data_IF_764742471805
#
_entry.id   IF_764742471805
#
_cell.length_a   1.000
_cell.length_b   1.000
_cell.length_c   1.000
_cell.angle_alpha   90.00
_cell.angle_beta   90.00
_cell.angle_gamma   90.00
#
_symmetry.space_group_name_H-M   'P 1'
#
loop_
_entity.id
_entity.type
_entity.pdbx_description
1 polymer ?
#
# COMPACT_ATOMS: atom_id res chain seq x y z
N UNK A 1 8.68 -2.29 -16.59
CA UNK A 1 7.68 -2.75 -16.02
C UNK A 1 7.33 -3.92 -15.36
N UNK A 2 7.67 -3.99 -14.16
CA UNK A 2 7.38 -5.31 -13.28
C UNK A 2 6.32 -5.35 -12.37
N UNK A 3 5.13 -5.57 -12.65
CA UNK A 3 3.59 -5.54 -11.65
C UNK A 3 3.88 -6.36 -10.54
N UNK A 4 4.01 -6.99 -9.46
CA UNK A 4 4.08 -7.46 -8.26
C UNK A 4 2.72 -7.58 -7.49
N UNK A 5 2.08 -8.27 -7.67
CA UNK A 5 0.65 -8.69 -7.07
C UNK A 5 0.18 -10.21 -6.98
N UNK A 6 1.32 -10.21 -5.65
CA UNK A 6 1.76 -11.65 -5.15
C UNK A 6 1.48 -11.71 -3.27
N UNK A 7 0.72 -12.57 -2.45
CA UNK A 7 0.75 -12.15 -1.57
C UNK A 7 2.64 -11.97 -0.99
N UNK A 8 2.59 -11.26 0.11
CA UNK A 8 4.21 -10.96 0.88
C UNK A 8 4.98 -12.81 1.36
N UNK A 9 4.31 -13.44 1.89
CA UNK A 9 5.04 -14.59 2.02
C UNK A 9 5.79 -15.44 0.90
N UNK A 10 5.18 -15.13 -0.36
CA UNK A 10 5.86 -15.93 -1.32
C UNK A 10 6.45 -15.62 -2.17
N UNK A 11 6.66 -14.05 -1.91
CA UNK A 11 7.30 -12.81 -2.72
C UNK A 11 8.80 -13.54 -3.10
N UNK A 12 9.29 -13.99 -1.73
CA UNK A 12 11.21 -14.40 -1.78
C UNK A 12 11.01 -15.33 -3.28
N UNK A 13 10.12 -16.90 -2.94
CA UNK A 13 9.85 -17.92 -3.57
C UNK A 13 10.01 -17.52 -4.84
N UNK A 14 9.28 -16.68 -5.62
CA UNK A 14 8.28 -16.22 -6.56
C UNK A 14 9.95 -15.48 -7.39
N UNK A 15 10.84 -14.50 -6.58
CA UNK A 15 11.68 -13.47 -7.11
C UNK A 15 12.92 -14.66 -7.83
N UNK A 16 12.99 -15.37 -6.66
CA UNK A 16 14.30 -16.52 -6.76
C UNK A 16 13.85 -17.62 -8.22
N UNK A 17 12.91 -17.28 -8.63
CA UNK A 17 12.52 -17.99 -10.12
C UNK A 17 12.71 -16.72 -11.45
N UNK A 18 12.85 -15.63 -11.01
CA UNK A 18 13.15 -14.77 -11.90
C UNK A 18 14.88 -14.74 -12.80
N UNK A 19 14.99 -15.00 -13.70
CA UNK A 19 16.24 -15.15 -14.50
C UNK A 19 16.86 -14.00 -14.90
N UNK A 20 15.77 -12.50 -14.27
CA UNK A 20 16.42 -11.41 -15.02
C UNK A 20 16.96 -10.59 -13.42
N UNK A 21 17.58 -9.36 -14.19
CA UNK A 21 18.33 -8.56 -13.06
C UNK A 21 16.49 -7.37 -13.24
N UNK A 22 16.83 -7.31 -11.82
CA UNK A 22 15.63 -6.06 -11.69
C UNK A 22 15.60 -4.76 -11.32
N UNK A 23 17.51 -4.41 -11.07
CA UNK A 23 17.87 -3.19 -11.01
C UNK A 23 17.92 -2.20 -12.18
N UNK A 24 17.24 -2.32 -12.84
CA UNK A 24 16.90 -1.91 -14.16
C UNK A 24 15.82 -1.79 -14.75
N UNK A 25 14.81 -2.32 -13.62
CA UNK A 25 13.32 -2.44 -13.90
C UNK A 25 12.83 -1.37 -12.97
N UNK A 26 11.33 -0.49 -13.23
CA UNK A 26 10.35 0.05 -12.43
C UNK A 26 9.46 -1.68 -11.93
N UNK A 27 9.45 -1.29 -10.66
CA UNK A 27 8.77 -1.92 -10.00
C UNK A 27 7.56 -1.49 -9.55
N UNK A 28 6.58 -2.08 -9.92
CA UNK A 28 5.03 -1.18 -9.13
C UNK A 28 4.29 -2.31 -7.93
N UNK A 29 4.08 -2.05 -6.73
CA UNK A 29 4.00 -3.07 -6.14
C UNK A 29 2.34 -2.80 -5.64
N UNK A 30 1.81 -4.26 -6.36
CA UNK A 30 0.29 -4.27 -5.17
C UNK A 30 0.35 -4.89 -3.80
N UNK A 31 1.62 -5.39 -3.43
CA UNK A 31 1.23 -6.21 -2.22
C UNK A 31 0.87 -5.94 -1.09
N UNK A 32 0.26 -6.12 0.29
CA UNK A 32 -0.16 -5.43 0.88
C UNK A 32 1.24 -6.34 2.39
N UNK A 33 1.18 -5.67 3.62
CA UNK A 33 2.12 -6.90 4.30
C UNK A 33 3.72 -5.99 4.06
N UNK A 34 4.47 -6.86 5.26
CA UNK A 34 6.18 -6.45 4.98
C UNK A 34 6.48 -7.79 4.19
N UNK A 35 8.09 -8.12 3.90
CA UNK A 35 8.42 -9.15 3.98
C UNK A 35 9.07 -10.16 5.15
N UNK A 36 8.20 -11.12 5.19
CA UNK A 36 8.51 -12.01 6.15
C UNK A 36 10.12 -12.77 6.55
N UNK A 37 10.58 -12.61 7.38
CA UNK A 37 12.08 -13.02 7.50
C UNK A 37 12.92 -11.46 7.74
N UNK A 38 12.94 -10.29 7.02
CA UNK A 38 13.27 -9.19 6.84
C UNK A 38 12.69 -8.46 7.38
N UNK A 39 11.33 -8.34 7.95
CA UNK A 39 10.43 -7.11 8.72
C UNK A 39 11.14 -5.74 7.45
N UNK A 40 10.72 -6.21 6.71
CA UNK A 40 11.12 -4.82 5.61
C UNK A 40 9.65 -4.29 4.88
N UNK A 41 9.57 -3.64 4.55
CA UNK A 41 8.61 -2.93 3.45
C UNK A 41 8.78 -3.13 2.06
N UNK A 42 8.23 -3.44 1.35
CA UNK A 42 8.24 -4.04 0.17
C UNK A 42 9.57 -3.11 -0.91
N UNK A 43 9.06 -1.47 -0.73
CA UNK A 43 10.13 -0.79 -1.79
C UNK A 43 11.69 -0.89 -0.81
N UNK A 44 11.95 -1.03 0.57
CA UNK A 44 13.44 -1.16 1.12
C UNK A 44 13.81 -2.90 1.29
N UNK A 45 12.81 -3.80 0.72
CA UNK A 45 13.70 -4.91 0.06
C UNK A 45 14.17 -4.73 -1.43
N UNK A 46 13.31 -4.58 -2.33
CA UNK A 46 13.65 -4.24 -3.95
C UNK A 46 14.94 -3.58 -3.63
N UNK A 47 14.94 -2.71 -2.67
CA UNK A 47 15.63 -1.46 -2.95
C UNK A 47 17.07 -2.08 -2.32
N UNK A 48 17.48 -2.24 -1.30
CA UNK A 48 18.30 -3.13 -0.42
C UNK A 48 19.06 -4.01 -1.09
N UNK A 49 18.18 -5.78 -1.92
CA UNK A 49 18.24 -6.74 -2.23
C UNK A 49 18.78 -7.10 -3.51
N UNK A 50 17.92 -6.08 -4.42
CA UNK A 50 17.79 -6.16 -5.65
C UNK A 50 18.27 -4.84 -6.73
N UNK A 51 18.92 -4.15 -5.89
CA UNK A 51 19.46 -2.72 -6.22
C UNK A 51 18.64 -1.69 -7.23
N UNK A 52 17.03 -2.14 -6.97
CA UNK A 52 15.85 -1.39 -7.38
C UNK A 52 16.11 0.24 -7.23
N UNK A 53 16.82 1.46 -7.30
CA UNK A 53 16.35 2.89 -7.08
C UNK A 53 15.18 2.66 -6.62
N UNK A 54 15.27 3.92 -5.58
CA UNK A 54 13.56 4.36 -5.21
C UNK A 54 13.10 5.09 -5.84
N UNK A 55 13.28 5.65 -7.08
CA UNK A 55 12.62 6.34 -7.54
C UNK A 55 11.75 5.86 -9.17
N UNK A 56 12.60 4.76 -9.07
CA UNK A 56 11.84 3.54 -10.06
C UNK A 56 10.93 2.43 -9.45
N UNK A 57 10.37 2.47 -7.62
CA UNK A 57 9.52 1.76 -7.41
C UNK A 57 8.68 2.42 -6.99
N UNK A 58 7.11 1.94 -7.12
CA UNK A 58 5.65 2.40 -7.15
C UNK A 58 5.09 1.39 -6.42
N UNK A 59 4.23 2.16 -5.49
CA UNK A 59 3.42 1.42 -4.77
C UNK A 59 1.76 1.48 -5.15
N UNK A 60 0.83 0.69 -4.87
CA UNK A 60 -0.22 0.70 -5.56
C UNK A 60 -1.34 0.71 -3.70
N UNK A 61 -1.93 1.57 -3.77
CA UNK A 61 -2.93 1.79 -2.49
C UNK A 61 -3.87 2.14 -2.74
N UNK A 62 -4.95 2.42 -1.52
CA UNK A 62 -6.50 2.66 -2.09
C UNK A 62 -7.76 1.68 -1.78
N UNK A 63 -8.70 2.13 -1.90
CA UNK A 63 -9.79 1.61 -1.45
C UNK A 63 -10.08 0.68 -2.89
N UNK A 64 -10.09 -0.43 -3.56
CA UNK A 64 -10.48 -0.94 -4.64
C UNK A 64 -10.06 -2.33 -4.32
N UNK A 65 -11.44 -2.46 -4.16
CA UNK A 65 -12.06 -4.36 -4.09
C UNK A 65 -11.98 -4.97 -5.21
N UNK A 66 -11.64 -5.90 -5.71
CA UNK A 66 -11.65 -6.43 -7.36
C UNK A 66 -13.12 -6.81 -7.58
N UNK A 67 -13.55 -7.03 -6.43
CA UNK A 67 -15.08 -7.83 -7.09
C UNK A 67 -16.20 -6.01 -7.51
N UNK A 68 -15.53 -5.07 -6.75
CA UNK A 68 -15.86 -3.70 -7.28
C UNK A 68 -15.72 -3.19 -8.60
N UNK A 69 -14.41 -3.25 -8.97
CA UNK A 69 -13.50 -2.75 -10.08
C UNK A 69 -14.36 -3.87 -10.99
N UNK A 70 -14.58 -5.17 -10.78
CA UNK A 70 -15.31 -5.99 -11.83
C UNK A 70 -16.96 -5.75 -12.25
N UNK A 71 -17.39 -5.37 -11.67
CA UNK A 71 -19.06 -4.46 -11.23
C UNK A 71 -18.95 -3.41 -12.06
N UNK A 72 -17.48 -2.42 -12.03
CA UNK A 72 -17.25 -2.02 -13.01
C UNK A 72 -18.07 -0.06 -11.60
N UNK A 73 -17.84 -0.38 -9.98
CA UNK A 73 -18.26 0.44 -9.14
C UNK A 73 -17.03 1.53 -9.18
N UNK A 74 -17.45 2.76 -8.44
CA UNK A 74 -16.01 3.72 -8.37
C UNK A 74 -15.14 3.58 -7.64
N UNK A 75 -13.92 2.96 -7.81
CA UNK A 75 -12.79 2.73 -7.36
C UNK A 75 -11.16 3.85 -7.11
N UNK A 76 -10.82 3.96 -6.25
CA UNK A 76 -9.74 4.88 -5.79
C UNK A 76 -8.70 3.96 -5.57
N UNK A 77 -7.44 4.30 -6.15
CA UNK A 77 -6.08 3.95 -6.60
C UNK A 77 -5.20 5.30 -6.38
N UNK A 78 -4.25 5.25 -5.68
CA UNK A 78 -3.40 6.31 -5.03
C UNK A 78 -1.68 5.30 -5.48
N UNK A 79 -1.24 6.14 -6.34
CA UNK A 79 0.45 5.44 -6.84
C UNK A 79 1.36 6.36 -6.39
N UNK A 80 1.65 5.27 -5.04
CA UNK A 80 3.43 6.13 -4.45
C UNK A 80 4.42 5.80 -5.13
N UNK A 81 5.01 7.60 -5.53
CA UNK A 81 6.53 6.67 -6.06
C UNK A 81 7.17 7.96 -5.80
N UNK A 82 8.53 8.07 -5.47
CA UNK A 82 9.64 9.14 -5.53
C UNK A 82 9.38 10.06 -6.50
N UNK A 83 9.77 9.54 -7.48
CA UNK A 83 9.45 10.23 -8.95
C UNK A 83 7.94 10.28 -9.66
N UNK A 84 7.93 11.87 -9.45
CA UNK A 84 6.30 11.92 -9.53
C UNK A 84 5.81 11.74 -11.04
N UNK A 85 7.10 11.70 -11.97
CA UNK A 85 6.74 11.84 -13.11
C UNK A 85 6.14 10.53 -13.91
N UNK A 86 7.45 9.61 -12.89
CA UNK A 86 6.58 7.74 -13.24
C UNK A 86 5.21 8.04 -12.34
N UNK A 87 5.08 7.85 -11.37
CA UNK A 87 4.05 8.18 -10.59
C UNK A 87 2.78 8.65 -11.68
N UNK A 88 3.00 9.56 -11.94
CA UNK A 88 1.14 10.03 -13.25
C UNK A 88 1.38 9.36 -14.16
N UNK A 89 3.09 8.63 -15.23
CA UNK A 89 2.97 7.83 -15.78
C UNK A 89 1.64 6.47 -15.58
N UNK A 90 2.13 5.70 -14.67
CA UNK A 90 1.41 4.88 -14.17
C UNK A 90 0.01 5.02 -13.84
N UNK A 91 -0.42 6.43 -13.15
CA UNK A 91 -1.75 6.72 -12.98
C UNK A 91 -2.28 6.54 -14.37
N UNK A 92 -2.37 7.22 -15.03
CA UNK A 92 -2.83 7.49 -16.01
C UNK A 92 -3.15 5.97 -17.27
N UNK A 93 -1.92 5.14 -16.84
CA UNK A 93 -2.15 3.82 -17.29
C UNK A 93 -3.51 2.84 -16.59
N UNK A 94 -3.61 3.47 -15.43
CA UNK A 94 -4.54 2.93 -14.29
C UNK A 94 -6.06 3.25 -14.45
N UNK A 95 -6.04 4.85 -15.03
CA UNK A 95 -7.15 5.80 -15.22
C UNK A 95 -8.33 5.05 -15.92
N UNK A 96 -9.34 4.80 -15.65
CA UNK A 96 -10.53 5.08 -16.73
C UNK A 96 -12.24 5.35 -15.79
N UNK A 97 -12.85 5.26 -16.65
CA UNK A 97 -14.44 6.09 -16.68
C UNK A 97 -15.33 5.45 -14.55
N UNK A 98 -14.38 4.26 -14.25
CA UNK A 98 -14.86 3.70 -12.52
C UNK A 98 -13.72 3.75 -11.95
N UNK A 99 -12.28 3.94 -12.37
CA UNK A 99 -11.29 4.18 -11.27
C UNK A 99 -10.32 5.42 -11.41
N UNK A 100 -10.46 6.41 -10.18
CA UNK A 100 -9.37 7.50 -10.33
C UNK A 100 -8.37 7.10 -9.80
N UNK A 101 -7.48 7.96 -10.13
CA UNK A 101 -6.47 7.89 -9.13
C UNK A 101 -5.46 9.00 -8.74
N UNK A 102 -4.71 9.05 -7.91
CA UNK A 102 -4.26 9.80 -7.14
C UNK A 102 -2.53 9.89 -7.18
N UNK A 103 -1.74 10.62 -7.21
CA UNK A 103 -0.15 10.23 -6.73
C UNK A 103 0.03 11.02 -5.67
N UNK A 104 1.07 10.19 -4.92
CA UNK A 104 2.40 10.69 -3.80
C UNK A 104 3.60 10.72 -3.96
N UNK A 105 4.33 11.32 -3.30
CA UNK A 105 5.56 10.84 -2.92
C UNK A 105 5.92 10.16 -1.32
N UNK A 106 5.18 9.64 -0.88
CA UNK A 106 5.36 9.06 0.29
C UNK A 106 4.93 7.73 0.41
N UNK A 107 5.69 6.99 -0.20
CA UNK A 107 6.21 5.75 -0.57
C UNK A 107 5.64 4.72 0.61
N UNK A 108 6.94 5.27 1.73
CA UNK A 108 6.85 4.46 2.85
C UNK A 108 5.99 4.40 3.76
N UNK A 109 4.96 5.42 4.00
CA UNK A 109 4.08 5.85 4.66
C UNK A 109 2.44 5.58 3.86
N UNK A 110 2.69 5.29 2.84
CA UNK A 110 1.46 4.18 2.00
C UNK A 110 2.05 2.90 2.50
N UNK A 111 2.69 2.81 1.96
CA UNK A 111 3.48 0.80 2.44
C UNK A 111 3.21 0.54 4.33
N UNK A 112 3.50 1.37 5.00
CA UNK A 112 3.09 1.30 6.91
C UNK A 112 1.69 1.44 6.78
N UNK A 113 0.95 2.38 5.92
CA UNK A 113 -0.71 2.31 6.80
C UNK A 113 -1.10 1.09 6.16
N UNK A 114 -0.51 0.67 5.41
CA UNK A 114 -1.23 -0.79 4.52
C UNK A 114 -1.05 -1.70 5.40
N UNK A 115 -0.12 -2.15 6.07
CA UNK A 115 0.41 -2.97 6.91
C UNK A 115 -0.64 -2.86 8.18
N UNK A 116 -0.70 -1.50 8.55
CA UNK A 116 -1.09 -1.44 9.57
C UNK A 116 -3.09 -1.31 9.95
N UNK A 117 -3.24 -0.33 8.66
CA UNK A 117 -4.68 -1.26 8.05
C UNK A 117 -5.63 -2.28 8.61
N UNK A 118 -4.71 -3.53 8.33
CA UNK A 118 -4.79 -4.94 8.06
C UNK A 118 -5.55 -5.37 9.59
N UNK A 119 -4.21 -4.90 10.14
CA UNK A 119 -4.07 -5.35 11.85
C UNK A 119 -5.67 -4.70 12.55
N UNK A 120 -5.48 -3.23 12.26
CA UNK A 120 -7.28 -2.67 12.93
C UNK A 120 -8.05 -3.29 11.98
N UNK A 121 -8.35 -3.66 10.83
CA UNK A 121 -9.65 -4.53 10.27
C UNK A 121 -9.80 -5.55 11.18
N UNK A 122 -8.78 -6.32 11.65
CA UNK A 122 -9.07 -7.73 12.32
C UNK A 122 -9.60 -7.41 13.82
N UNK A 123 -9.07 -6.13 14.42
CA UNK A 123 -9.84 -5.67 15.66
C UNK A 123 -10.75 -5.40 15.80
N UNK A 124 -11.18 -4.31 14.56
CA UNK A 124 -12.74 -3.93 14.31
C UNK A 124 -13.40 -5.34 13.89
N UNK A 125 -13.06 -6.21 13.18
CA UNK A 125 -14.12 -7.37 12.86
C UNK A 125 -14.18 -8.48 14.08
N UNK A 126 -12.96 -8.19 15.15
CA UNK A 126 -13.73 -9.27 16.31
C UNK A 126 -13.97 -8.14 17.21
N UNK A 127 -14.56 -6.84 17.17
CA UNK A 127 -15.35 -6.10 18.35
C UNK A 127 -16.93 -6.51 17.78
N UNK A 128 -16.79 -6.23 16.02
CA UNK A 128 -17.94 -6.51 15.61
C UNK A 128 -18.63 -7.36 15.76
N UNK A 129 -17.82 -8.71 16.08
CA UNK A 129 -18.45 -10.54 16.19
C UNK A 129 -18.83 -10.63 17.66
N UNK A 130 -18.38 -10.02 18.88
CA UNK A 130 -18.22 -9.00 20.01
C UNK A 130 -19.60 -8.63 20.45
N UNK A 131 -19.71 -8.13 19.10
CA UNK A 131 -21.41 -7.20 19.10
C UNK A 131 -20.91 -5.93 20.17
N UNK A 132 -19.78 -5.49 20.04
CA UNK A 132 -19.55 -3.90 20.72
C UNK A 132 -20.32 -2.85 20.48
N UNK A 133 -21.23 -2.97 19.43
CA UNK A 133 -22.14 -1.76 18.94
C UNK A 133 -21.18 -0.91 17.72
N UNK A 134 -21.85 -0.16 17.55
CA UNK A 134 -21.09 1.00 16.31
C UNK A 134 -20.24 1.96 16.96
N UNK A 135 -21.07 2.71 18.01
CA UNK A 135 -20.53 3.86 18.91
C UNK A 135 -18.80 3.01 19.24
N UNK A 136 -18.76 2.15 19.63
CA UNK A 136 -17.60 1.63 20.12
C UNK A 136 -16.81 1.26 18.54
N UNK A 137 -16.96 0.61 17.59
CA UNK A 137 -16.08 1.29 16.40
C UNK A 137 -15.87 2.18 16.24
N UNK A 138 -16.91 2.83 16.08
CA UNK A 138 -16.29 4.47 15.65
C UNK A 138 -15.27 4.95 16.48
N UNK A 139 -15.31 4.86 17.72
CA UNK A 139 -14.30 5.17 18.60
C UNK A 139 -12.74 4.35 18.52
N UNK A 140 -12.70 2.80 18.36
CA UNK A 140 -11.53 2.02 17.63
C UNK A 140 -11.09 2.53 16.47
N UNK A 141 -11.98 2.87 15.43
CA UNK A 141 -11.33 3.53 14.38
C UNK A 141 -11.25 4.63 14.14
N UNK A 142 -11.36 5.67 14.62
CA UNK A 142 -10.84 7.12 14.72
C UNK A 142 -9.47 6.99 15.79
N UNK A 143 -9.40 5.91 16.94
CA UNK A 143 -8.14 5.64 17.56
C UNK A 143 -6.68 4.78 17.09
N UNK A 144 -6.80 3.86 15.64
CA UNK A 144 -6.61 3.46 14.79
C UNK A 144 -5.91 4.55 13.90
N UNK A 145 -6.79 4.77 13.51
CA UNK A 145 -6.11 6.31 12.57
C UNK A 145 -4.60 7.07 13.35
N UNK A 146 -5.28 7.58 14.33
CA UNK A 146 -4.40 8.12 15.16
C UNK A 146 -2.96 7.46 15.39
N UNK A 147 -3.49 6.15 15.88
CA UNK A 147 -2.52 5.27 16.04
C UNK A 147 -0.99 5.09 15.00
N UNK A 148 -1.71 5.09 13.51
CA UNK A 148 -1.23 4.97 12.70
C UNK A 148 -0.09 6.46 12.33
N UNK A 149 -0.85 7.29 12.66
CA UNK A 149 -0.25 8.50 12.48
C UNK A 149 0.64 8.66 12.80
N UNK A 150 1.05 7.89 14.44
CA UNK A 150 2.42 8.42 15.41
C UNK A 150 3.20 7.40 14.83
N UNK A 151 2.47 6.17 14.68
CA UNK A 151 3.42 4.72 14.08
C UNK A 151 4.65 5.66 12.52
N UNK A 152 3.70 5.67 11.35
CA UNK A 152 4.33 6.17 10.80
C UNK A 152 5.09 7.45 10.66
N UNK A 153 4.73 8.66 11.50
CA UNK A 153 5.98 9.45 11.73
C UNK A 153 7.06 9.27 13.02
N UNK A 154 7.02 8.53 13.34
CA UNK A 154 7.92 7.51 14.48
C UNK A 154 8.84 7.17 13.65
N UNK A 155 8.39 6.15 12.14
CA UNK A 155 9.17 5.14 11.55
C UNK A 155 9.85 6.51 10.20
N UNK A 156 9.29 6.81 9.24
CA UNK A 156 9.66 7.94 8.70
C UNK A 156 8.69 9.09 9.13
N UNK A 157 9.74 9.98 9.30
CA UNK A 157 9.20 11.37 9.66
C UNK A 157 9.13 12.40 8.38
N UNK A 158 7.57 12.48 8.07
CA UNK A 158 7.01 13.20 7.37
C UNK A 158 5.80 13.88 7.43
N UNK A 159 5.48 14.92 6.79
CA UNK A 159 3.99 15.76 6.98
C UNK A 159 3.16 14.85 5.98
N UNK A 160 2.34 14.15 6.94
CA UNK A 160 1.04 13.45 6.04
C UNK A 160 -0.43 14.04 7.43
N UNK A 161 -0.99 14.01 5.84
CA UNK A 161 -2.61 14.27 6.38
C UNK A 161 -3.40 12.68 6.36
N UNK A 162 -3.66 11.85 7.08
CA UNK A 162 -3.84 10.01 7.13
C UNK A 162 -5.42 10.19 6.72
N UNK A 163 -6.11 11.55 7.05
CA UNK A 163 -7.63 11.44 6.86
C UNK A 163 -7.52 11.25 4.83
N UNK A 164 -6.59 11.14 4.40
CA UNK A 164 -6.74 11.45 3.00
C UNK A 164 -6.69 9.24 2.53
N UNK A 165 -7.55 9.72 1.57
CA UNK A 165 -8.10 8.28 1.19
C UNK A 165 -7.11 7.41 0.56
N UNK A 166 -5.99 8.28 0.59
CA UNK A 166 -4.53 7.32 0.05
C UNK A 166 -3.51 6.45 1.18
N UNK A 167 -4.10 6.83 2.59
CA UNK A 167 -3.53 6.09 3.32
C UNK A 167 -4.89 5.28 3.90
N UNK A 168 -6.28 5.29 4.19
CA UNK A 168 -7.38 4.88 4.46
C UNK A 168 -7.81 3.80 3.45
N UNK A 169 -7.45 3.34 2.36
CA UNK A 169 -8.13 2.56 1.33
C UNK A 169 -7.49 0.84 2.11
#
# INVERSE_FOLDING_TARGET
>A
MLFVAIPSPYLKAQLKRLKMRLDSKIIVSAVKGIVPEENMILSEYFNTHYNVPMDQIAVLSGPCHAEEVALERMSYLTIGCKNRELAKQIASMMTNSYTQTYVSEDVNGIELSSVMKNIYAIAVGICHGLKYGDNFQAVLISNAIQEMNRFCNAAVPHHRDLQESVYLG
#
